data_IF_094253926452
#
_entry.id   IF_094253926452
#
_cell.length_a   1.000
_cell.length_b   1.000
_cell.length_c   1.000
_cell.angle_alpha   90.00
_cell.angle_beta   90.00
_cell.angle_gamma   90.00
#
_symmetry.space_group_name_H-M   'P 1'
#
loop_
_entity.id
_entity.type
_entity.pdbx_description
1 polymer ?
#
# COMPACT_ATOMS: atom_id res chain seq x y z
N UNK A 1 71.61 -22.66 -15.85
CA UNK A 1 70.46 -22.84 -16.60
C UNK A 1 69.24 -23.30 -15.46
N UNK A 2 68.56 -21.69 -15.04
CA UNK A 2 67.90 -21.57 -14.01
C UNK A 2 66.75 -21.57 -14.11
N UNK A 3 65.70 -22.27 -14.40
CA UNK A 3 63.67 -22.56 -14.83
C UNK A 3 63.17 -21.75 -13.82
N UNK A 4 62.59 -20.96 -14.22
CA UNK A 4 61.42 -19.86 -13.57
C UNK A 4 60.15 -20.45 -13.81
N UNK A 5 59.42 -20.88 -12.80
CA UNK A 5 58.34 -21.54 -12.66
C UNK A 5 57.45 -20.25 -12.16
N UNK A 6 56.64 -20.18 -13.47
CA UNK A 6 55.20 -19.35 -13.10
C UNK A 6 54.54 -19.63 -12.77
N UNK A 7 53.67 -19.38 -11.64
CA UNK A 7 52.79 -20.09 -10.55
C UNK A 7 51.35 -18.95 -10.96
N UNK A 8 50.40 -19.58 -12.22
CA UNK A 8 49.57 -18.37 -12.79
C UNK A 8 48.18 -19.01 -11.92
N UNK A 9 47.90 -17.97 -10.44
CA UNK A 9 47.30 -17.76 -9.75
C UNK A 9 45.70 -17.28 -10.31
N UNK A 10 44.79 -18.64 -10.78
CA UNK A 10 43.41 -19.06 -10.87
C UNK A 10 42.70 -17.66 -9.91
N UNK A 11 42.53 -16.93 -10.53
CA UNK A 11 41.21 -15.98 -9.20
C UNK A 11 39.88 -16.61 -9.77
N UNK A 12 39.76 -17.34 -9.13
CA UNK A 12 37.90 -17.79 -9.47
C UNK A 12 36.80 -16.96 -8.49
N UNK A 13 36.16 -16.37 -9.64
CA UNK A 13 35.42 -15.44 -9.22
C UNK A 13 34.32 -15.76 -8.81
N UNK A 14 33.92 -16.18 -7.70
CA UNK A 14 32.40 -16.66 -6.86
C UNK A 14 30.97 -15.32 -6.97
N UNK A 15 30.72 -15.64 -8.25
CA UNK A 15 29.80 -14.82 -8.83
C UNK A 15 28.81 -15.46 -7.34
N UNK A 16 28.29 -15.01 -6.74
CA UNK A 16 27.04 -15.25 -5.67
C UNK A 16 25.93 -14.25 -6.11
N UNK A 17 25.06 -15.46 -6.87
CA UNK A 17 24.24 -15.06 -7.98
C UNK A 17 23.17 -14.67 -6.35
N UNK A 18 22.51 -13.24 -6.17
CA UNK A 18 21.51 -13.22 -5.07
C UNK A 18 20.35 -13.65 -5.84
N UNK A 19 20.08 -14.78 -4.98
CA UNK A 19 18.83 -15.23 -5.48
C UNK A 19 17.78 -14.45 -5.67
N UNK A 20 16.79 -14.47 -6.33
CA UNK A 20 15.86 -13.25 -7.00
C UNK A 20 14.79 -13.71 -5.74
N UNK A 21 14.47 -12.45 -5.63
CA UNK A 21 13.80 -12.89 -4.20
C UNK A 21 12.37 -13.03 -4.72
N UNK A 22 11.34 -14.05 -3.60
CA UNK A 22 10.50 -14.55 -4.04
C UNK A 22 9.31 -13.20 -3.42
N UNK A 23 8.58 -12.77 -4.39
CA UNK A 23 7.80 -11.49 -4.40
C UNK A 23 6.18 -11.69 -4.40
N UNK A 24 5.55 -11.96 -3.65
CA UNK A 24 3.78 -11.90 -3.76
C UNK A 24 3.07 -10.89 -2.99
N UNK A 25 1.88 -10.78 -3.23
CA UNK A 25 1.20 -10.42 -2.89
C UNK A 25 -0.70 -10.52 -2.83
N UNK A 26 -1.34 -10.65 -1.74
CA UNK A 26 -2.39 -10.63 -1.85
C UNK A 26 -3.46 -9.61 -1.53
N UNK A 27 -4.50 -8.98 -2.17
CA UNK A 27 -5.33 -7.87 -1.34
C UNK A 27 -6.69 -8.55 -0.22
N UNK A 28 -6.49 -7.97 0.61
CA UNK A 28 -7.36 -7.62 2.08
C UNK A 28 -8.96 -7.07 1.47
N UNK A 29 -9.97 -7.54 1.62
CA UNK A 29 -10.77 -7.16 1.07
C UNK A 29 -11.78 -6.65 2.53
N UNK A 30 -11.44 -5.15 3.11
CA UNK A 30 -11.96 -4.92 4.95
C UNK A 30 -13.53 -4.59 4.59
N UNK A 31 -13.76 -4.00 3.75
CA UNK A 31 -15.49 -3.43 3.77
C UNK A 31 -15.41 -3.18 2.43
N UNK A 32 -16.79 -2.56 2.27
CA UNK A 32 -17.42 -1.90 1.13
C UNK A 32 -18.28 -0.65 1.32
N UNK A 33 -17.74 0.39 0.17
CA UNK A 33 -18.74 1.39 0.51
C UNK A 33 -19.58 1.89 -0.58
N UNK A 34 -20.71 2.45 -0.80
CA UNK A 34 -21.46 2.89 -1.91
C UNK A 34 -20.45 4.05 -2.40
N UNK A 35 -20.18 4.49 -3.72
CA UNK A 35 -19.90 5.72 -4.09
C UNK A 35 -20.79 6.83 -3.72
N UNK A 36 -20.45 7.71 -3.49
CA UNK A 36 -21.27 9.11 -2.87
C UNK A 36 -22.39 9.47 -4.19
N UNK A 37 -23.64 9.64 -3.95
CA UNK A 37 -24.10 10.24 -5.04
C UNK A 37 -23.76 11.64 -5.90
N UNK A 38 -22.78 12.12 -5.58
CA UNK A 38 -22.48 13.19 -5.51
C UNK A 38 -21.38 12.65 -6.98
N UNK A 39 -21.15 11.23 -7.37
CA UNK A 39 -20.51 10.40 -8.75
C UNK A 39 -21.60 9.95 -9.61
N UNK A 40 -22.88 10.15 -9.23
CA UNK A 40 -23.86 9.64 -9.68
C UNK A 40 -24.41 10.56 -10.78
N UNK A 41 -24.47 11.52 -11.52
CA UNK A 41 -24.24 12.20 -12.56
C UNK A 41 -23.05 12.36 -13.20
N UNK A 42 -22.33 12.13 -14.14
CA UNK A 42 -21.30 11.96 -15.01
C UNK A 42 -21.74 12.10 -16.22
N UNK A 43 -21.21 13.52 -17.22
CA UNK A 43 -21.64 13.55 -18.73
C UNK A 43 -23.40 13.46 -19.21
N UNK A 44 -23.98 13.86 -18.30
CA UNK A 44 -25.42 14.14 -18.35
C UNK A 44 -26.56 12.79 -18.43
N UNK A 45 -25.17 11.70 -17.43
CA UNK A 45 -26.44 10.22 -17.49
C UNK A 45 -26.15 9.90 -15.98
N UNK A 46 -27.29 9.55 -15.39
CA UNK A 46 -27.00 8.60 -13.75
C UNK A 46 -26.00 7.74 -14.17
N UNK A 47 -24.83 7.67 -13.44
CA UNK A 47 -23.94 6.08 -13.22
C UNK A 47 -24.66 5.34 -11.94
N UNK A 48 -24.85 4.28 -11.81
CA UNK A 48 -24.80 3.85 -10.77
C UNK A 48 -23.90 3.70 -9.51
N UNK A 49 -24.15 4.15 -8.33
CA UNK A 49 -23.20 4.16 -7.54
C UNK A 49 -22.15 2.97 -7.18
N UNK A 50 -20.97 3.47 -7.96
CA UNK A 50 -20.06 2.38 -7.44
C UNK A 50 -19.88 2.08 -6.44
N UNK A 51 -19.62 0.73 -6.15
CA UNK A 51 -19.38 0.19 -5.31
C UNK A 51 -17.72 0.24 -5.11
N UNK A 52 -16.90 0.87 -4.19
CA UNK A 52 -15.61 0.84 -3.44
C UNK A 52 -15.17 -0.29 -2.23
N UNK A 53 -14.64 -0.85 -2.91
CA UNK A 53 -13.75 -2.02 -2.18
C UNK A 53 -12.59 -0.87 -1.00
N UNK A 54 -12.77 -1.47 0.59
CA UNK A 54 -11.50 -0.65 1.36
C UNK A 54 -10.80 -1.92 1.49
N UNK A 55 -9.36 -1.83 1.16
CA UNK A 55 -8.60 -3.00 0.51
C UNK A 55 -7.40 -2.28 1.36
N UNK A 56 -6.94 -3.19 2.12
CA UNK A 56 -4.77 -3.56 2.46
C UNK A 56 -4.36 -4.50 1.76
N UNK A 57 -3.38 -4.40 0.91
CA UNK A 57 -2.33 -5.09 0.62
C UNK A 57 -1.89 -5.53 1.24
N UNK A 58 -1.39 -6.80 1.29
CA UNK A 58 -0.42 -8.17 2.12
C UNK A 58 0.75 -8.13 1.14
N UNK A 59 1.68 -8.16 1.68
CA UNK A 59 3.15 -7.98 0.54
C UNK A 59 4.16 -8.77 1.47
N UNK A 60 4.48 -10.22 0.42
CA UNK A 60 5.50 -10.99 1.50
C UNK A 60 6.77 -10.99 0.10
N UNK A 61 7.98 -10.59 0.55
CA UNK A 61 8.86 -10.24 -0.07
C UNK A 61 9.92 -11.26 0.67
N UNK A 62 9.95 -11.94 0.26
CA UNK A 62 10.75 -13.28 0.49
C UNK A 62 11.16 -13.73 2.08
N UNK A 63 9.78 -13.83 2.71
CA UNK A 63 9.35 -14.17 3.84
C UNK A 63 9.26 -12.82 5.08
N UNK A 64 9.71 -11.52 4.25
CA UNK A 64 9.40 -10.20 5.17
C UNK A 64 7.93 -9.69 4.69
N UNK A 65 7.10 -9.70 5.75
CA UNK A 65 5.83 -9.12 5.34
C UNK A 65 5.87 -7.96 6.03
N UNK A 66 4.56 -7.33 5.21
CA UNK A 66 4.33 -6.22 5.06
C UNK A 66 3.00 -5.37 4.67
N UNK A 67 2.00 -4.88 5.14
CA UNK A 67 0.68 -4.35 4.62
C UNK A 67 1.34 -2.55 4.02
N UNK A 68 0.48 -2.39 2.54
CA UNK A 68 0.54 -1.17 2.34
C UNK A 68 -0.84 -1.32 2.34
N UNK A 69 -1.44 0.20 3.93
CA UNK A 69 -2.46 0.50 4.11
C UNK A 69 -3.09 -0.79 4.71
N UNK A 70 -3.88 -0.28 6.29
CA UNK A 70 -4.61 -0.89 6.88
C UNK A 70 -6.55 -1.13 6.17
N UNK A 71 -6.81 -0.50 5.33
CA UNK A 71 -8.46 -0.69 5.06
C UNK A 71 -8.98 0.02 7.02
N UNK A 72 -9.96 -0.68 6.82
CA UNK A 72 -10.98 -0.70 8.05
C UNK A 72 -10.49 -1.61 8.98
N UNK A 73 -10.42 -1.09 10.08
CA UNK A 73 -9.82 -1.46 11.18
C UNK A 73 -11.34 -2.29 11.88
N UNK A 74 -10.98 -2.87 13.14
CA UNK A 74 -12.41 -3.69 13.93
C UNK A 74 -12.99 -1.95 14.74
N UNK A 75 -12.52 -1.06 15.03
CA UNK A 75 -12.56 0.16 15.74
C UNK A 75 -13.23 1.31 15.03
N UNK A 76 -13.48 1.18 13.67
CA UNK A 76 -13.96 1.91 12.34
C UNK A 76 -14.93 2.42 13.02
N UNK A 77 -16.55 2.03 13.30
CA UNK A 77 -17.51 2.19 14.10
C UNK A 77 -17.34 3.45 15.15
N UNK A 78 -16.55 3.23 16.04
CA UNK A 78 -16.01 3.82 17.27
C UNK A 78 -15.63 5.12 16.72
N UNK A 79 -14.30 4.76 15.86
CA UNK A 79 -13.70 6.15 15.23
C UNK A 79 -14.63 7.26 14.79
N UNK A 80 -15.84 6.76 13.88
CA UNK A 80 -16.70 7.11 13.05
C UNK A 80 -17.54 8.10 13.92
N UNK A 81 -17.96 7.74 15.22
CA UNK A 81 -18.95 7.81 16.21
C UNK A 81 -18.47 9.02 17.02
N UNK A 82 -17.04 8.97 17.05
CA UNK A 82 -16.27 9.89 17.57
C UNK A 82 -16.45 11.57 16.94
N UNK A 83 -16.54 11.24 15.57
CA UNK A 83 -15.95 12.45 14.94
C UNK A 83 -17.72 12.93 14.51
N UNK A 84 -18.39 11.83 13.82
CA UNK A 84 -19.93 12.21 13.29
C UNK A 84 -20.92 11.55 14.69
N UNK A 85 -21.05 11.62 15.55
CA UNK A 85 -21.86 11.08 16.10
C UNK A 85 -23.84 10.61 15.74
N UNK A 86 -23.82 11.91 14.45
CA UNK A 86 -25.15 11.99 14.20
C UNK A 86 -25.30 11.35 12.62
N UNK A 87 -24.65 10.65 11.78
CA UNK A 87 -24.39 10.40 10.66
C UNK A 87 -24.78 8.75 10.00
N UNK A 88 -25.32 8.96 9.27
CA UNK A 88 -25.93 7.14 8.73
C UNK A 88 -24.54 6.50 8.48
N UNK A 89 -23.99 5.17 8.85
CA UNK A 89 -22.71 4.47 8.33
C UNK A 89 -22.91 4.39 6.82
N UNK A 90 -21.36 4.61 6.30
CA UNK A 90 -21.09 4.76 5.13
C UNK A 90 -20.83 3.24 4.17
N UNK A 91 -20.58 2.31 5.17
CA UNK A 91 -20.14 1.21 4.33
C UNK A 91 -20.63 0.09 4.98
N UNK A 92 -20.34 -0.97 4.32
CA UNK A 92 -21.10 -2.48 4.76
C UNK A 92 -20.17 -2.62 6.18
N UNK A 93 -20.52 -4.56 5.92
CA UNK A 93 -20.05 -5.36 6.74
C UNK A 93 -18.28 -4.76 6.79
N UNK A 94 -17.70 -5.06 8.44
CA UNK A 94 -16.29 -4.80 8.19
C UNK A 94 -15.65 -6.07 8.43
N UNK A 95 -14.59 -6.79 7.65
CA UNK A 95 -13.56 -7.50 7.82
C UNK A 95 -12.18 -7.28 8.16
N UNK A 96 -12.13 -6.99 9.43
CA UNK A 96 -10.47 -6.41 9.41
C UNK A 96 -9.74 -7.47 9.16
N UNK A 97 -8.54 -6.82 9.15
CA UNK A 97 -7.10 -7.81 8.36
C UNK A 97 -6.49 -8.91 9.71
N UNK A 98 -6.87 -8.16 10.44
CA UNK A 98 -6.66 -9.44 11.45
C UNK A 98 -7.11 -10.46 11.66
N UNK A 99 -8.67 -10.56 11.86
CA UNK A 99 -9.25 -11.58 11.46
C UNK A 99 -9.18 -12.23 10.38
N UNK A 100 -8.78 -11.65 9.15
CA UNK A 100 -8.96 -12.13 7.78
C UNK A 100 -7.73 -13.38 8.39
N UNK A 101 -6.45 -12.82 9.00
CA UNK A 101 -5.26 -13.28 9.35
C UNK A 101 -5.70 -14.47 10.05
N UNK A 102 -6.37 -14.62 11.19
CA UNK A 102 -6.12 -14.89 12.41
C UNK A 102 -5.85 -16.50 12.60
N UNK A 103 -6.14 -17.25 11.53
CA UNK A 103 -5.75 -19.05 11.19
C UNK A 103 -4.45 -19.21 10.38
N UNK A 104 -3.83 -18.18 10.25
CA UNK A 104 -2.46 -18.34 9.36
C UNK A 104 -1.25 -17.89 9.90
N UNK A 105 0.00 -18.62 10.13
CA UNK A 105 0.94 -18.11 10.76
C UNK A 105 1.55 -17.00 10.20
N UNK A 106 1.15 -15.85 9.79
CA UNK A 106 1.14 -14.81 8.78
C UNK A 106 2.39 -13.74 9.66
N UNK A 107 3.51 -13.59 10.15
CA UNK A 107 3.62 -12.49 11.19
C UNK A 107 3.77 -10.96 10.14
N UNK A 108 3.46 -10.23 10.58
CA UNK A 108 3.44 -8.78 10.08
C UNK A 108 4.69 -8.00 10.95
N UNK A 109 5.48 -7.62 9.64
CA UNK A 109 6.86 -6.94 10.24
C UNK A 109 6.39 -5.74 10.30
N UNK A 110 6.01 -4.85 9.55
CA UNK A 110 5.54 -3.49 9.52
C UNK A 110 4.33 -2.97 8.36
N UNK A 111 4.17 -1.66 8.73
CA UNK A 111 2.61 -1.05 7.39
C UNK A 111 3.32 0.03 7.05
N UNK A 112 3.45 -0.15 5.40
CA UNK A 112 3.43 1.31 5.19
C UNK A 112 2.00 2.08 4.52
N UNK A 113 1.94 3.27 5.34
CA UNK A 113 0.79 4.28 4.70
C UNK A 113 0.77 4.94 3.93
N UNK A 114 0.03 4.71 2.54
CA UNK A 114 -0.16 5.28 1.48
C UNK A 114 -0.91 6.61 1.61
N UNK A 115 -2.07 6.53 2.71
CA UNK A 115 -2.40 7.60 2.84
C UNK A 115 -3.01 7.50 4.45
N UNK A 116 -3.04 9.10 5.45
CA UNK A 116 -3.92 8.48 6.33
C UNK A 116 -5.08 9.07 6.51
N UNK A 117 -5.83 8.60 5.45
CA UNK A 117 -7.62 9.04 5.67
C UNK A 117 -7.84 7.48 5.76
N UNK A 118 -9.15 7.84 6.62
CA UNK A 118 -9.88 7.00 7.44
C UNK A 118 -9.90 5.27 6.84
N UNK A 119 -10.17 5.65 5.22
CA UNK A 119 -10.60 4.41 4.38
C UNK A 119 -9.08 3.33 4.26
N UNK A 120 -8.13 4.34 4.74
CA UNK A 120 -6.33 2.92 4.73
C UNK A 120 -5.68 3.11 5.90
N UNK A 121 -6.42 3.79 6.87
CA UNK A 121 -5.62 3.83 8.17
C UNK A 121 -6.40 3.44 9.27
N UNK A 122 -7.95 3.12 9.02
CA UNK A 122 -8.65 2.88 10.23
C UNK A 122 -8.26 1.59 11.25
N UNK A 123 -7.49 0.90 10.45
CA UNK A 123 -7.09 -0.52 11.30
C UNK A 123 -5.41 -0.22 11.72
N UNK A 124 -4.93 1.10 11.71
CA UNK A 124 -3.62 0.94 12.57
C UNK A 124 -3.52 0.44 14.08
N UNK A 125 -4.86 0.85 14.75
CA UNK A 125 -4.85 0.76 15.58
C UNK A 125 -5.06 -1.31 16.01
N UNK A 126 -5.28 -1.76 15.42
CA UNK A 126 -5.30 -3.41 15.29
C UNK A 126 -3.47 -3.98 15.04
N UNK A 127 -2.88 -3.01 14.42
CA UNK A 127 -1.58 -2.97 14.80
C UNK A 127 -0.83 -2.12 15.45
N UNK A 128 -0.84 -1.53 16.59
CA UNK A 128 -0.26 -0.84 17.23
C UNK A 128 0.60 -0.54 17.49
N UNK A 129 1.69 -1.93 17.78
CA UNK A 129 2.80 -2.74 17.73
C UNK A 129 3.56 -2.18 17.03
N UNK A 130 3.36 -2.66 15.54
CA UNK A 130 4.24 -2.28 14.68
C UNK A 130 4.52 -0.71 14.07
N UNK A 131 5.72 -0.73 13.33
CA UNK A 131 6.45 0.42 12.85
C UNK A 131 5.11 0.75 11.59
N UNK A 132 5.06 2.09 11.87
CA UNK A 132 4.16 3.15 10.15
C UNK A 132 5.41 3.63 9.49
N UNK A 133 5.52 3.22 8.58
CA UNK A 133 6.01 3.95 7.41
C UNK A 133 5.27 5.10 6.63
N UNK A 134 5.57 6.19 6.93
CA UNK A 134 4.88 7.01 5.96
C UNK A 134 5.86 8.38 5.50
N UNK A 135 5.60 9.11 4.41
CA UNK A 135 6.39 10.42 4.36
C UNK A 135 5.94 11.09 5.39
N UNK A 136 7.10 12.33 5.29
CA UNK A 136 7.29 13.36 6.44
C UNK A 136 5.30 14.13 6.64
N UNK A 137 5.34 14.49 5.17
CA UNK A 137 4.38 15.13 4.72
C UNK A 137 2.99 14.17 4.99
N UNK A 138 2.60 13.16 5.17
CA UNK A 138 1.77 11.56 5.43
C UNK A 138 1.58 11.58 6.76
N UNK A 139 2.87 11.95 7.34
CA UNK A 139 2.24 11.97 9.15
C UNK A 139 2.09 13.13 9.62
N UNK A 140 2.72 14.47 8.98
CA UNK A 140 1.59 16.08 9.21
C UNK A 140 0.37 15.78 9.33
N UNK A 141 0.25 15.14 7.86
CA UNK A 141 -1.38 15.43 7.60
C UNK A 141 -2.14 14.72 8.46
N UNK A 142 -1.77 13.54 9.00
CA UNK A 142 -2.07 12.47 10.04
C UNK A 142 -2.53 13.52 11.33
N UNK A 143 -1.37 14.06 12.30
CA UNK A 143 -2.07 15.07 13.04
C UNK A 143 -2.38 16.27 12.74
N UNK A 144 -2.69 16.85 11.90
CA UNK A 144 -3.10 17.99 11.20
C UNK A 144 -4.45 17.91 10.87
N UNK A 145 -5.14 17.02 10.05
CA UNK A 145 -6.23 16.87 8.83
C UNK A 145 -7.29 16.55 10.33
N UNK A 146 -8.69 16.83 9.42
CA UNK A 146 -9.96 17.11 10.67
C UNK A 146 -10.36 16.05 9.16
N UNK A 147 -11.86 15.55 10.23
CA UNK A 147 -13.15 14.84 9.37
C UNK A 147 -13.29 16.36 8.54
N UNK A 148 -13.99 15.20 7.22
CA UNK A 148 -14.36 13.65 6.56
C UNK A 148 -13.30 12.79 6.55
N UNK A 149 -12.08 13.47 6.30
CA UNK A 149 -10.72 12.87 5.61
C UNK A 149 -9.87 12.27 6.49
N UNK A 150 -9.82 12.69 7.93
CA UNK A 150 -8.66 12.20 8.40
C UNK A 150 -10.00 12.17 10.21
N UNK A 151 -9.87 10.31 10.66
CA UNK A 151 -10.45 10.79 11.79
C UNK A 151 -9.28 10.62 13.37
N UNK A 152 -9.07 11.39 14.13
CA UNK A 152 -8.13 11.46 15.36
C UNK A 152 -8.07 10.41 15.76
N UNK A 153 -9.48 9.41 16.10
CA UNK A 153 -9.10 8.50 17.09
C UNK A 153 -8.31 7.25 16.20
N UNK A 154 -8.11 7.45 14.94
CA UNK A 154 -7.16 6.52 13.97
C UNK A 154 -5.81 6.37 14.68
N UNK A 155 -5.41 7.37 15.31
CA UNK A 155 -3.83 7.72 15.96
C UNK A 155 -3.69 7.95 17.21
N UNK A 156 -4.80 7.90 17.94
CA UNK A 156 -5.04 8.01 19.37
C UNK A 156 -4.27 6.84 20.39
N UNK A 157 -3.80 5.66 19.98
CA UNK A 157 -3.17 4.94 20.76
C UNK A 157 -1.45 4.96 20.66
N UNK A 158 -1.40 6.11 19.89
CA UNK A 158 0.20 6.37 19.48
C UNK A 158 0.96 5.50 18.74
N UNK A 159 0.95 6.00 17.21
CA UNK A 159 1.48 5.59 16.17
C UNK A 159 2.92 5.26 15.84
N UNK A 160 3.87 4.30 15.77
CA UNK A 160 4.98 4.39 15.64
C UNK A 160 5.65 4.36 14.72
N UNK A 161 5.54 5.97 14.01
CA UNK A 161 5.93 5.88 12.74
C UNK A 161 7.56 6.30 12.55
N UNK A 162 7.57 5.77 11.37
CA UNK A 162 9.11 5.96 10.61
C UNK A 162 9.06 6.50 9.34
N UNK A 163 9.50 8.28 9.78
CA UNK A 163 9.33 8.68 8.11
C UNK A 163 10.37 8.16 7.13
N UNK A 164 9.69 8.44 6.05
CA UNK A 164 10.67 7.38 4.89
C UNK A 164 11.34 8.42 4.32
N UNK A 165 12.73 8.41 3.77
CA UNK A 165 13.02 9.24 3.27
C UNK A 165 13.40 9.27 1.80
N UNK A 166 12.61 9.78 0.74
CA UNK A 166 12.75 10.17 -0.36
C UNK A 166 13.62 10.78 -1.10
N UNK A 167 14.61 9.66 -1.78
CA UNK A 167 16.06 10.55 -2.48
C UNK A 167 15.35 10.73 -3.76
N UNK A 168 15.97 12.17 -4.61
CA UNK A 168 16.11 12.35 -5.84
C UNK A 168 16.51 11.50 -7.09
N UNK A 169 15.91 10.48 -6.99
CA UNK A 169 15.76 9.17 -7.50
C UNK A 169 14.58 8.85 -8.75
N UNK A 170 14.69 9.23 -10.07
CA UNK A 170 13.47 9.01 -10.53
C UNK A 170 13.45 7.55 -11.05
N UNK A 171 12.32 7.24 -11.09
CA UNK A 171 11.56 5.95 -11.24
C UNK A 171 10.21 6.12 -11.86
N UNK A 172 9.99 5.35 -13.11
CA UNK A 172 8.90 5.26 -14.21
C UNK A 172 7.65 6.78 -14.01
N UNK A 173 8.96 7.80 -14.28
CA UNK A 173 8.41 8.97 -14.39
C UNK A 173 7.99 10.13 -13.20
N UNK A 174 8.20 9.33 -11.76
CA UNK A 174 8.28 10.13 -10.70
C UNK A 174 9.68 10.44 -10.48
N UNK A 175 9.72 11.79 -10.13
CA UNK A 175 11.30 12.40 -9.83
C UNK A 175 11.30 12.02 -8.06
N UNK A 176 11.38 11.46 -7.67
CA UNK A 176 11.66 10.92 -6.12
C UNK A 176 11.18 9.36 -5.80
N UNK A 177 12.03 8.42 -5.52
CA UNK A 177 11.66 6.77 -5.18
C UNK A 177 11.86 6.79 -3.73
N UNK A 178 11.50 6.14 -3.13
CA UNK A 178 12.11 4.98 -2.09
C UNK A 178 11.92 3.30 -2.66
N UNK A 179 13.43 2.91 -2.96
CA UNK A 179 13.11 1.16 -2.59
C UNK A 179 13.20 0.23 -1.56
N UNK A 180 12.16 -0.04 -0.91
CA UNK A 180 12.41 -0.40 0.18
C UNK A 180 13.19 -1.74 0.30
N UNK A 181 13.92 -2.80 -0.48
CA UNK A 181 14.48 -3.55 0.30
C UNK A 181 15.98 -3.58 -0.78
N UNK A 182 16.05 -2.44 -1.58
CA UNK A 182 17.22 -2.08 -2.61
C UNK A 182 17.69 -3.10 -4.00
N UNK A 183 16.07 -3.82 -3.78
CA UNK A 183 16.22 -4.87 -5.33
C UNK A 183 15.02 -4.52 -6.30
N UNK A 184 14.66 -3.13 -6.07
CA UNK A 184 13.90 -2.48 -7.00
C UNK A 184 11.98 -3.36 -7.24
N UNK A 185 12.26 -4.18 -6.50
CA UNK A 185 10.90 -5.02 -6.39
C UNK A 185 9.45 -4.42 -5.58
N UNK A 186 9.80 -3.44 -4.81
CA UNK A 186 8.82 -2.62 -3.65
C UNK A 186 9.27 -1.11 -3.53
N UNK A 187 9.14 -0.56 -5.00
CA UNK A 187 9.23 0.78 -4.96
C UNK A 187 8.11 1.84 -5.21
N UNK A 188 8.75 2.66 -3.61
CA UNK A 188 7.38 4.10 -3.46
C UNK A 188 7.77 5.02 -3.83
N UNK A 189 6.70 5.90 -4.35
CA UNK A 189 6.83 7.02 -5.11
C UNK A 189 6.05 8.32 -4.47
N UNK A 190 5.61 8.89 -4.76
CA UNK A 190 5.30 10.62 -3.58
C UNK A 190 4.22 10.18 -5.08
N UNK A 191 3.05 10.43 -4.70
CA UNK A 191 1.88 11.24 -5.12
C UNK A 191 1.30 12.37 -5.34
N UNK A 192 0.81 13.41 -5.80
CA UNK A 192 0.04 14.69 -5.23
C UNK A 192 -1.03 14.39 -4.37
N UNK A 193 -0.75 15.54 -3.28
CA UNK A 193 -1.91 15.56 -2.17
C UNK A 193 -1.31 15.14 -0.64
N UNK A 194 -1.32 15.79 0.34
CA UNK A 194 -1.28 15.49 1.30
C UNK A 194 -0.35 13.95 1.93
N UNK A 195 1.06 13.90 1.12
CA UNK A 195 1.76 13.29 1.68
C UNK A 195 1.74 11.63 0.88
N UNK A 196 0.78 11.54 -0.10
CA UNK A 196 0.04 10.37 -0.26
C UNK A 196 1.37 9.51 -1.22
N UNK A 197 1.57 7.99 -0.95
CA UNK A 197 2.12 7.52 -1.52
C UNK A 197 1.63 6.65 -2.71
N UNK A 198 2.21 6.10 -3.62
CA UNK A 198 2.02 5.09 -4.61
C UNK A 198 3.25 3.94 -4.53
N UNK A 199 2.87 2.86 -4.84
CA UNK A 199 3.50 1.92 -4.20
C UNK A 199 3.61 0.50 -5.93
N UNK A 200 4.87 0.28 -6.62
CA UNK A 200 5.08 -0.01 -7.31
C UNK A 200 5.84 -1.48 -7.00
N UNK A 201 4.94 -2.71 -7.14
CA UNK A 201 5.46 -3.82 -6.97
C UNK A 201 5.47 -4.73 -7.91
N UNK A 202 6.89 -5.12 -8.46
CA UNK A 202 7.53 -6.13 -9.43
C UNK A 202 7.43 -7.59 -8.88
N UNK A 203 6.85 -8.36 -9.30
CA UNK A 203 6.73 -10.12 -9.57
C UNK A 203 7.94 -10.43 -9.95
N UNK A 204 8.47 -11.54 -9.80
CA UNK A 204 9.77 -12.64 -10.59
C UNK A 204 9.64 -12.83 -11.93
N UNK A 205 8.12 -12.96 -12.08
CA UNK A 205 7.85 -13.00 -13.79
C UNK A 205 7.88 -11.38 -14.67
N UNK A 206 7.94 -10.43 -13.77
CA UNK A 206 8.22 -9.10 -14.34
C UNK A 206 7.08 -8.61 -14.53
N UNK A 207 5.88 -9.21 -14.00
CA UNK A 207 4.46 -8.57 -14.05
C UNK A 207 4.80 -7.34 -13.20
N UNK A 208 4.24 -5.92 -13.42
CA UNK A 208 4.18 -5.14 -12.61
C UNK A 208 2.71 -4.62 -11.75
N UNK A 209 2.96 -4.04 -10.97
CA UNK A 209 1.10 -3.73 -10.19
C UNK A 209 2.03 -2.32 -9.71
N UNK A 210 0.61 -1.21 -9.73
CA UNK A 210 0.76 0.03 -9.10
C UNK A 210 -0.33 0.14 -8.24
N UNK A 211 -0.13 0.19 -7.23
CA UNK A 211 -1.17 0.57 -5.79
C UNK A 211 -1.24 1.48 -5.61
N UNK A 212 -1.90 2.55 -5.33
CA UNK A 212 -2.58 4.26 -5.18
C UNK A 212 -2.77 4.44 -3.18
N UNK A 213 -2.22 5.17 -2.70
CA UNK A 213 -2.82 5.33 -1.43
C UNK A 213 -3.43 6.13 -1.06
N UNK A 214 -3.78 6.65 -2.73
CA UNK A 214 -4.82 8.15 -2.14
C UNK A 214 -5.99 7.70 -3.29
N UNK A 215 -7.24 7.91 -2.94
CA UNK A 215 -8.35 7.19 -3.75
C UNK A 215 -9.01 8.80 -4.10
N UNK A 216 -8.98 9.77 -3.44
CA UNK A 216 -9.32 11.15 -3.88
C UNK A 216 -9.14 11.60 -4.70
N UNK A 217 -9.59 11.20 -6.03
CA UNK A 217 -9.25 12.18 -7.34
C UNK A 217 -8.75 11.48 -8.37
N UNK A 218 -8.92 10.08 -8.82
CA UNK A 218 -9.39 9.27 -9.83
C UNK A 218 -8.64 10.16 -11.15
N UNK A 219 -9.45 11.67 -11.29
CA UNK A 219 -8.36 12.96 -12.01
C UNK A 219 -7.47 12.80 -12.78
N UNK A 220 -6.26 12.31 -12.10
CA UNK A 220 -5.09 11.97 -13.03
C UNK A 220 -4.30 11.52 -11.68
N UNK A 221 -3.27 10.34 -12.38
CA UNK A 221 -2.06 10.24 -12.49
C UNK A 221 -1.11 11.52 -12.90
N UNK A 222 -0.69 12.01 -12.34
CA UNK A 222 0.22 13.17 -12.99
C UNK A 222 1.43 12.14 -13.99
N UNK A 223 1.39 11.09 -13.84
CA UNK A 223 2.65 10.78 -14.65
C UNK A 223 1.74 9.39 -15.29
N UNK A 224 1.63 10.05 -16.63
CA UNK A 224 1.39 8.41 -17.35
C UNK A 224 1.80 7.32 -17.56
N UNK A 225 1.54 6.38 -16.54
CA UNK A 225 1.72 4.94 -16.81
C UNK A 225 2.08 4.19 -17.57
N UNK A 226 3.19 3.10 -17.87
CA UNK A 226 3.48 2.07 -18.86
C UNK A 226 2.14 1.36 -18.90
N UNK A 227 1.75 0.91 -20.24
CA UNK A 227 0.69 0.12 -20.22
C UNK A 227 0.61 -0.94 -19.72
N UNK A 228 2.08 -1.61 -19.67
CA UNK A 228 2.44 -2.66 -19.00
C UNK A 228 2.08 -3.30 -17.54
N UNK A 229 1.80 -1.81 -16.77
CA UNK A 229 1.68 -1.65 -15.46
C UNK A 229 0.04 -1.82 -15.38
N UNK A 230 -0.26 -3.07 -13.85
CA UNK A 230 -1.68 -3.05 -13.77
C UNK A 230 -2.06 -2.36 -12.39
N UNK A 231 -2.85 -1.33 -12.69
CA UNK A 231 -3.32 -0.07 -11.69
C UNK A 231 -4.23 -1.19 -10.91
N UNK A 232 -4.38 -0.97 -9.79
CA UNK A 232 -5.07 -1.70 -8.72
C UNK A 232 -5.76 -1.28 -7.53
N UNK A 233 -6.01 0.34 -8.01
CA UNK A 233 -7.23 1.47 -7.55
C UNK A 233 -8.80 1.17 -7.83
N UNK A 234 -8.91 0.26 -9.04
CA UNK A 234 -10.49 0.34 -9.67
C UNK A 234 -10.83 -1.13 -9.15
N UNK A 235 -11.89 -0.91 -8.69
CA UNK A 235 -13.07 -2.12 -8.02
C UNK A 235 -12.60 -3.44 -8.77
N UNK A 236 -13.42 -3.02 -10.31
CA UNK A 236 -13.29 -3.96 -11.38
C UNK A 236 -11.66 -4.73 -11.47
N UNK A 237 -10.84 -4.62 -11.36
CA UNK A 237 -9.45 -4.93 -11.91
C UNK A 237 -8.89 -5.73 -10.10
N UNK A 238 -9.78 -4.87 -8.91
CA UNK A 238 -9.55 -5.61 -7.71
C UNK A 238 -10.15 -6.96 -7.94
N UNK A 239 -11.30 -7.18 -8.45
CA UNK A 239 -12.17 -8.55 -8.14
C UNK A 239 -11.69 -9.22 -9.31
N UNK A 240 -11.28 -8.85 -10.11
CA UNK A 240 -10.41 -9.63 -11.59
C UNK A 240 -9.16 -10.21 -10.72
N UNK A 241 -8.51 -9.93 -10.28
CA UNK A 241 -7.30 -9.96 -9.21
C UNK A 241 -7.51 -11.29 -8.00
N UNK A 242 -8.67 -10.76 -7.41
CA UNK A 242 -9.22 -11.59 -6.68
C UNK A 242 -8.69 -11.16 -4.79
N UNK A 243 -9.04 -11.92 -3.78
CA UNK A 243 -8.72 -10.75 -2.78
C UNK A 243 -8.31 -12.24 -2.07
N UNK A 244 -7.70 -12.26 -0.63
CA UNK A 244 -7.05 -13.21 0.39
C UNK A 244 -8.17 -14.44 0.55
N UNK A 245 -7.47 -15.52 0.60
CA UNK A 245 -6.59 -15.89 0.76
C UNK A 245 -5.90 -16.50 -0.90
N UNK A 246 -6.21 -15.76 -1.32
CA UNK A 246 -5.27 -15.79 -3.40
C UNK A 246 -4.08 -14.89 -3.32
N UNK A 247 -2.93 -15.71 -3.30
CA UNK A 247 -2.01 -15.15 -3.36
C UNK A 247 -1.66 -14.99 -5.16
N UNK A 248 -0.69 -13.82 -5.23
CA UNK A 248 -0.89 -13.06 -6.91
C UNK A 248 1.44 -13.57 -6.84
N UNK A 249 1.42 -14.31 -8.38
CA UNK A 249 2.64 -14.56 -7.67
C UNK A 249 3.08 -14.40 -9.23
#
# INVERSE_FOLDING_TARGET
MVILRVIGLSLILLATGAAAADVRFSLIRTGESAASADFAWRNGRWVDPQRVNHVAVLIDHSGRRLLFGTGLGEQIDAQMDSAFPWRTKRYGAVHPVLDQLAGDDLHIEQIVLGCARWEYASGLVDFAELPVLASEEGIDYARTAVPPAVLAAQFAHGVKWRPLRFEHRPFLGFSESVDLFGDQRLVLVKLPGHGALGLFLTLDDNRRFFFRGDAAGAASNPVPLPADIVQLHDTEVQEGVGFYPRWIR
#
